data_IF_277530614585
#
_entry.id   IF_277530614585
#
_cell.length_a   1.000
_cell.length_b   1.000
_cell.length_c   1.000
_cell.angle_alpha   90.00
_cell.angle_beta   90.00
_cell.angle_gamma   90.00
#
_symmetry.space_group_name_H-M   'P 1'
#
loop_
_entity.id
_entity.type
_entity.pdbx_description
1 polymer ?
#
# COMPACT_ATOMS: atom_id res chain seq x y z
N UNK A 1 -28.88 42.93 0.43
CA UNK A 1 -27.85 41.57 0.98
C UNK A 1 -26.49 41.59 0.17
N UNK A 2 -25.40 41.75 1.05
CA UNK A 2 -24.02 42.10 0.80
C UNK A 2 -23.21 41.27 -0.06
N UNK A 3 -22.61 41.80 -0.84
CA UNK A 3 -21.55 41.53 -1.92
C UNK A 3 -20.48 40.21 -1.28
N UNK A 4 -20.51 39.30 -2.14
CA UNK A 4 -19.31 38.55 -1.50
C UNK A 4 -18.02 38.64 -2.70
N UNK A 5 -16.92 39.24 -2.13
CA UNK A 5 -15.77 39.31 -3.02
C UNK A 5 -15.24 37.92 -3.13
N UNK A 6 -14.17 38.36 -4.26
CA UNK A 6 -13.56 36.56 -4.45
C UNK A 6 -12.39 36.60 -3.42
N UNK A 7 -12.30 34.92 -3.37
CA UNK A 7 -11.64 34.46 -2.63
C UNK A 7 -10.47 34.56 -2.53
N UNK A 8 -9.63 35.12 -1.37
CA UNK A 8 -8.27 35.33 -1.50
C UNK A 8 -7.53 33.92 -1.31
N UNK A 9 -6.60 34.19 -2.89
CA UNK A 9 -5.15 33.36 -2.18
C UNK A 9 -4.67 33.67 -0.73
N UNK A 10 -4.20 32.25 0.04
CA UNK A 10 -3.78 32.58 0.97
C UNK A 10 -1.88 32.38 0.26
N UNK A 11 -1.67 33.32 -0.66
CA UNK A 11 -0.08 33.20 -0.37
C UNK A 11 0.22 34.25 0.87
N UNK A 12 1.22 33.32 1.60
CA UNK A 12 2.03 34.09 2.56
C UNK A 12 2.43 35.51 2.22
N UNK A 13 1.55 36.59 3.67
CA UNK A 13 2.45 37.75 2.95
C UNK A 13 3.99 38.07 3.49
N UNK A 14 4.67 37.81 2.90
CA UNK A 14 6.06 38.11 2.80
C UNK A 14 6.55 38.41 1.49
N UNK A 15 6.80 39.23 0.89
CA UNK A 15 7.80 40.10 -0.29
C UNK A 15 8.70 38.60 -0.70
N UNK A 16 8.37 37.41 -1.30
CA UNK A 16 9.30 37.05 -1.88
C UNK A 16 9.51 36.92 -3.46
N UNK A 17 9.93 37.89 -3.79
CA UNK A 17 10.22 37.67 -5.21
C UNK A 17 11.29 36.72 -6.48
N UNK A 18 11.54 35.39 -4.79
CA UNK A 18 12.85 34.42 -5.07
C UNK A 18 11.50 33.16 -4.78
N UNK A 19 10.80 31.78 -5.33
CA UNK A 19 10.46 31.04 -4.91
C UNK A 19 11.44 30.16 -4.89
N UNK A 20 11.14 28.79 -4.12
CA UNK A 20 12.17 28.30 -3.67
C UNK A 20 11.54 26.61 -3.54
N UNK A 21 12.33 25.52 -4.25
CA UNK A 21 11.84 24.65 -5.06
C UNK A 21 11.82 23.34 -3.76
N UNK A 22 12.47 23.66 -2.71
CA UNK A 22 12.38 22.76 -1.46
C UNK A 22 11.16 23.24 -0.85
N UNK A 23 10.62 24.65 -0.55
CA UNK A 23 9.95 24.50 0.30
C UNK A 23 8.32 23.68 -0.81
N UNK A 24 8.40 24.32 -1.97
CA UNK A 24 6.99 24.06 -3.43
C UNK A 24 7.30 22.78 -3.34
N UNK A 25 8.15 22.39 -3.37
CA UNK A 25 8.39 20.75 -3.23
C UNK A 25 7.46 20.26 -2.12
N UNK A 26 7.67 20.01 -1.36
CA UNK A 26 7.15 19.81 0.27
C UNK A 26 5.59 20.25 0.36
N UNK A 27 5.42 21.08 -0.18
CA UNK A 27 4.14 22.04 -0.06
C UNK A 27 3.06 21.44 -0.95
N UNK A 28 3.55 21.72 -2.20
CA UNK A 28 2.97 20.23 -3.32
C UNK A 28 2.72 18.91 -2.81
N UNK A 29 3.79 18.52 -2.28
CA UNK A 29 3.59 16.78 -1.64
C UNK A 29 2.25 17.24 -1.13
N UNK A 30 2.40 17.84 0.16
CA UNK A 30 1.68 17.78 1.11
C UNK A 30 0.49 18.02 0.82
N UNK A 31 0.15 19.01 0.40
CA UNK A 31 -1.43 19.47 -0.11
C UNK A 31 -2.11 18.00 -0.95
N UNK A 32 -1.30 17.58 -2.42
CA UNK A 32 -1.63 16.41 -3.28
C UNK A 32 -1.95 15.30 -2.07
N UNK A 33 -1.37 15.05 -1.29
CA UNK A 33 -1.58 13.57 -0.48
C UNK A 33 -2.52 13.84 0.65
N UNK A 34 -2.73 15.12 0.92
CA UNK A 34 -4.23 15.31 1.57
C UNK A 34 -5.32 15.79 0.79
N UNK A 35 -5.51 15.52 -0.38
CA UNK A 35 -6.70 15.72 -1.06
C UNK A 35 -7.14 17.12 -1.78
N UNK A 36 -5.87 17.98 -1.69
CA UNK A 36 -5.75 19.31 -2.24
C UNK A 36 -5.03 19.31 -3.72
N UNK A 37 -6.15 19.81 -4.57
CA UNK A 37 -5.81 19.99 -6.16
C UNK A 37 -4.48 21.07 -6.06
N UNK A 38 -3.75 20.71 -6.33
CA UNK A 38 -2.59 21.38 -6.65
C UNK A 38 -1.89 21.31 -8.14
N UNK A 39 -1.35 22.12 -9.01
CA UNK A 39 -1.33 21.99 -10.57
C UNK A 39 0.56 21.82 -10.39
N UNK A 40 1.08 20.81 -10.99
CA UNK A 40 2.54 20.43 -11.05
C UNK A 40 2.89 21.06 -11.71
N UNK A 41 2.66 22.31 -12.51
CA UNK A 41 3.11 23.59 -13.24
C UNK A 41 3.27 24.40 -12.66
N UNK A 42 3.80 24.31 -11.56
CA UNK A 42 4.59 25.14 -9.94
C UNK A 42 5.77 24.87 -10.43
N UNK A 43 6.38 23.37 -10.60
CA UNK A 43 7.40 23.25 -10.92
C UNK A 43 8.31 23.48 -12.37
N UNK A 44 7.62 24.58 -13.29
CA UNK A 44 7.56 24.50 -14.86
C UNK A 44 9.03 25.82 -14.47
N UNK A 45 8.79 26.65 -13.20
CA UNK A 45 9.30 27.88 -12.52
C UNK A 45 10.81 27.53 -12.47
N UNK A 46 10.81 25.98 -11.75
CA UNK A 46 12.32 25.91 -11.37
C UNK A 46 12.82 25.35 -12.52
N UNK A 47 12.38 24.76 -14.02
CA UNK A 47 13.02 24.10 -14.90
C UNK A 47 13.76 24.74 -15.93
N UNK A 48 15.25 24.20 -16.34
CA UNK A 48 15.53 25.66 -17.27
C UNK A 48 15.22 25.40 -18.55
N UNK A 49 15.92 25.86 -20.03
CA UNK A 49 15.41 25.57 -21.21
C UNK A 49 15.94 24.48 -21.52
N UNK A 50 16.18 23.20 -20.67
CA UNK A 50 16.93 22.36 -21.57
C UNK A 50 15.88 21.15 -20.24
N UNK A 51 16.62 20.15 -19.28
CA UNK A 51 15.72 19.19 -18.74
C UNK A 51 16.61 19.03 -17.41
N UNK A 52 16.79 19.80 -16.97
CA UNK A 52 17.26 20.47 -15.50
C UNK A 52 16.81 20.94 -14.63
N UNK A 53 16.55 20.91 -13.31
CA UNK A 53 15.68 21.55 -12.29
C UNK A 53 16.70 22.47 -11.42
N UNK A 54 16.88 24.03 -11.17
CA UNK A 54 17.42 24.34 -10.06
C UNK A 54 16.56 24.86 -8.49
N UNK A 55 17.29 25.00 -7.96
CA UNK A 55 17.12 24.72 -6.23
C UNK A 55 16.38 26.29 -6.43
N UNK A 56 17.21 27.43 -6.67
CA UNK A 56 16.40 28.57 -6.73
C UNK A 56 16.30 28.89 -8.32
N UNK A 57 15.05 29.68 -8.54
CA UNK A 57 15.37 29.69 -9.91
C UNK A 57 16.29 31.01 -10.64
N UNK A 58 16.97 30.59 -11.69
CA UNK A 58 18.25 31.46 -11.80
C UNK A 58 19.81 31.39 -11.51
N UNK A 59 19.71 30.24 -10.57
CA UNK A 59 20.86 29.72 -9.62
C UNK A 59 21.15 28.17 -9.94
N UNK A 60 23.01 28.18 -10.30
CA UNK A 60 23.21 26.88 -10.37
C UNK A 60 23.51 25.76 -8.78
N UNK A 61 22.91 25.96 -8.14
CA UNK A 61 23.45 25.25 -6.19
C UNK A 61 22.25 23.87 -7.20
N UNK A 62 22.75 22.98 -6.41
CA UNK A 62 22.54 22.02 -6.51
C UNK A 62 22.30 20.94 -5.21
N UNK A 63 21.25 21.46 -4.37
CA UNK A 63 21.42 20.76 -3.05
C UNK A 63 20.65 19.28 -3.19
N UNK A 64 21.01 18.42 -2.48
CA UNK A 64 20.50 16.95 -2.31
C UNK A 64 19.41 16.94 -1.96
N UNK A 65 19.46 17.73 -0.79
CA UNK A 65 17.99 17.55 0.03
C UNK A 65 16.71 18.24 -0.61
N UNK A 66 17.30 18.97 -1.49
CA UNK A 66 15.89 20.05 -2.09
C UNK A 66 15.68 18.67 -3.68
N UNK A 67 16.96 17.75 -3.86
CA UNK A 67 16.53 16.96 -5.50
C UNK A 67 15.96 15.93 -4.85
N UNK A 68 16.21 15.22 -3.42
CA UNK A 68 15.81 14.42 -2.98
C UNK A 68 13.97 14.69 -2.73
N UNK A 69 13.75 16.06 -2.34
CA UNK A 69 12.16 16.07 -1.55
C UNK A 69 11.49 16.27 -3.55
N UNK A 70 11.94 17.22 -4.35
CA UNK A 70 11.80 16.62 -5.70
C UNK A 70 11.39 15.57 -6.13
N UNK A 71 12.48 14.55 -6.00
CA UNK A 71 12.35 13.48 -6.31
C UNK A 71 11.11 12.42 -5.83
N UNK A 72 10.47 12.75 -4.28
CA UNK A 72 9.57 12.19 -3.91
C UNK A 72 8.56 12.80 -4.86
N UNK A 73 7.90 13.84 -4.70
CA UNK A 73 6.76 14.74 -5.06
C UNK A 73 6.46 14.14 -6.78
N UNK A 74 7.85 13.85 -6.94
CA UNK A 74 7.60 13.73 -8.30
C UNK A 74 6.79 12.42 -8.94
N UNK A 75 7.04 11.16 -7.84
CA UNK A 75 6.24 9.78 -7.47
C UNK A 75 4.98 10.43 -7.48
N UNK A 76 4.13 11.66 -7.20
CA UNK A 76 2.78 11.60 -6.69
C UNK A 76 1.98 11.93 -8.38
N UNK A 77 2.90 12.07 -9.51
CA UNK A 77 2.26 12.29 -10.84
C UNK A 77 1.14 11.52 -11.24
N UNK A 78 0.32 12.64 -11.69
CA UNK A 78 -1.00 12.04 -11.91
C UNK A 78 -0.81 11.99 -14.30
N UNK A 79 -1.58 10.89 -14.60
CA UNK A 79 -1.86 10.75 -15.87
C UNK A 79 -1.19 12.14 -16.57
N UNK A 80 -0.61 12.74 -17.45
CA UNK A 80 -0.57 13.73 -18.65
C UNK A 80 0.37 15.14 -17.64
N UNK A 81 0.91 14.78 -16.46
CA UNK A 81 1.97 15.85 -15.83
C UNK A 81 3.39 15.59 -16.49
N UNK A 82 3.36 15.89 -17.65
CA UNK A 82 4.91 15.45 -18.24
C UNK A 82 6.10 16.28 -17.05
N UNK A 83 5.53 17.45 -16.63
CA UNK A 83 6.88 18.24 -15.48
C UNK A 83 7.64 17.60 -14.58
N UNK A 84 6.75 16.29 -14.15
CA UNK A 84 6.87 15.61 -13.15
C UNK A 84 7.14 14.46 -13.66
N UNK A 85 7.40 14.40 -15.21
CA UNK A 85 8.17 12.69 -15.36
C UNK A 85 9.41 13.75 -15.48
N UNK A 86 9.65 14.23 -15.74
CA UNK A 86 11.38 15.22 -16.58
C UNK A 86 11.91 15.20 -14.66
N UNK A 87 11.04 15.80 -14.27
CA UNK A 87 11.34 15.66 -12.83
C UNK A 87 12.38 14.89 -11.76
N UNK A 88 11.62 13.87 -12.19
CA UNK A 88 11.50 12.05 -11.65
C UNK A 88 12.85 11.76 -12.37
N UNK A 89 12.55 12.07 -13.22
CA UNK A 89 14.22 11.94 -14.11
C UNK A 89 15.38 12.50 -14.01
N UNK A 90 15.11 13.71 -13.75
CA UNK A 90 16.19 14.33 -13.58
C UNK A 90 16.85 14.30 -12.00
N UNK A 91 15.77 13.98 -10.90
CA UNK A 91 16.72 14.09 -9.86
C UNK A 91 16.66 12.65 -9.22
N UNK A 92 16.01 11.38 -9.78
CA UNK A 92 16.75 10.13 -9.67
C UNK A 92 18.28 10.26 -10.17
N UNK A 93 18.21 10.57 -11.38
CA UNK A 93 19.65 10.66 -11.79
C UNK A 93 20.64 11.34 -11.20
N UNK A 94 20.41 12.77 -10.97
CA UNK A 94 21.34 13.61 -9.85
C UNK A 94 21.57 13.01 -8.73
N UNK A 95 20.29 12.19 -7.64
CA UNK A 95 20.54 11.16 -6.66
C UNK A 95 21.80 10.16 -7.06
N UNK A 96 21.06 9.15 -7.76
CA UNK A 96 22.14 7.96 -8.47
C UNK A 96 23.40 8.66 -8.23
N UNK A 97 23.75 9.49 -8.93
CA UNK A 97 25.15 10.05 -9.90
C UNK A 97 25.58 10.39 -7.91
N UNK A 98 25.26 11.33 -7.35
CA UNK A 98 25.73 11.72 -5.92
C UNK A 98 25.92 10.84 -5.39
N UNK A 99 25.09 9.72 -5.01
CA UNK A 99 25.54 8.48 -3.99
C UNK A 99 26.31 7.52 -4.66
N UNK A 100 26.58 7.35 -5.76
CA UNK A 100 27.77 6.74 -6.28
C UNK A 100 28.97 7.45 -6.29
N UNK A 101 29.09 8.73 -6.17
CA UNK A 101 30.41 9.50 -6.12
C UNK A 101 30.15 9.80 -4.50
N UNK A 102 29.78 9.13 -3.66
CA UNK A 102 30.06 9.04 -2.04
C UNK A 102 29.74 11.00 -0.93
N UNK A 103 28.84 11.61 -2.47
CA UNK A 103 28.60 13.08 -2.32
C UNK A 103 26.93 12.84 -1.91
N UNK A 104 26.54 12.51 -1.09
CA UNK A 104 25.76 13.03 -0.15
C UNK A 104 26.10 13.51 1.15
N UNK A 105 26.52 14.30 1.44
CA UNK A 105 26.44 15.87 1.74
C UNK A 105 25.53 16.64 1.47
N UNK A 106 25.01 17.52 2.36
CA UNK A 106 23.71 18.50 2.08
C UNK A 106 24.26 19.87 2.10
N UNK A 107 24.10 20.83 1.69
CA UNK A 107 24.37 22.27 1.64
C UNK A 107 24.15 23.01 2.64
N UNK A 108 22.60 22.61 3.37
CA UNK A 108 21.83 23.51 3.87
C UNK A 108 21.50 22.73 5.53
N UNK A 109 21.80 21.53 5.61
CA UNK A 109 21.88 20.60 6.54
C UNK A 109 23.12 19.99 7.18
N UNK A 110 23.43 19.33 8.42
CA UNK A 110 24.19 18.46 8.61
C UNK A 110 23.08 17.34 9.28
N UNK A 111 22.55 16.39 8.96
CA UNK A 111 21.77 15.54 9.17
C UNK A 111 22.10 14.38 10.04
N UNK A 112 21.49 13.46 10.96
CA UNK A 112 22.16 11.99 11.28
C UNK A 112 22.80 11.03 9.94
N UNK A 113 21.65 10.76 8.82
CA UNK A 113 21.54 9.75 8.65
C UNK A 113 20.81 10.07 6.54
N UNK A 114 21.48 11.24 6.08
CA UNK A 114 20.92 11.48 4.90
C UNK A 114 21.06 10.09 3.58
N UNK A 115 22.13 9.74 3.76
CA UNK A 115 22.75 8.49 3.15
C UNK A 115 21.70 7.36 3.05
N UNK A 116 21.47 6.92 4.33
CA UNK A 116 20.44 6.33 4.54
C UNK A 116 19.26 5.82 3.98
N UNK A 117 18.84 7.96 4.44
CA UNK A 117 17.06 8.00 3.73
C UNK A 117 17.09 8.28 2.14
N UNK A 118 18.29 8.61 1.88
CA UNK A 118 18.39 8.39 0.22
C UNK A 118 18.76 7.06 -0.23
N UNK A 119 18.94 5.98 0.38
CA UNK A 119 19.39 4.47 0.37
C UNK A 119 17.86 4.10 0.41
N UNK A 120 16.84 4.37 1.45
CA UNK A 120 15.90 3.64 1.31
C UNK A 120 14.86 4.22 -0.01
N UNK A 121 14.65 5.54 0.25
CA UNK A 121 13.99 6.03 -0.97
C UNK A 121 14.17 5.39 -2.33
N UNK A 122 15.68 5.75 -2.75
CA UNK A 122 15.87 5.09 -3.77
C UNK A 122 15.61 3.52 -4.45
N UNK A 123 15.70 2.91 -3.30
CA UNK A 123 15.51 1.34 -3.34
C UNK A 123 13.86 0.84 -3.35
N UNK A 124 12.72 1.73 -2.74
CA UNK A 124 11.89 1.63 -2.40
C UNK A 124 11.33 2.72 -2.88
N UNK A 125 10.40 2.55 -4.29
CA UNK A 125 9.89 3.63 -4.75
C UNK A 125 8.50 3.89 -3.82
N UNK A 126 7.28 4.84 -4.10
CA UNK A 126 6.68 5.52 -3.14
C UNK A 126 5.31 4.22 -3.81
N UNK A 127 5.18 3.68 -4.74
CA UNK A 127 4.04 3.07 -4.81
C UNK A 127 4.28 1.34 -4.51
N UNK A 128 5.89 1.27 -3.41
CA UNK A 128 6.20 0.21 -3.03
C UNK A 128 6.68 0.15 -1.17
N UNK A 129 6.39 1.78 -0.96
CA UNK A 129 6.25 2.14 0.23
C UNK A 129 5.24 1.78 1.45
N UNK A 130 5.54 0.74 2.12
CA UNK A 130 4.40 0.33 3.05
C UNK A 130 4.31 1.55 4.43
N UNK A 131 3.25 2.18 4.83
CA UNK A 131 3.68 3.26 6.42
C UNK A 131 5.02 2.85 7.34
N UNK A 132 4.33 1.31 7.74
CA UNK A 132 5.80 0.83 8.55
C UNK A 132 6.81 0.85 8.17
N UNK A 133 6.87 0.28 7.08
CA UNK A 133 8.54 0.12 6.83
C UNK A 133 9.08 1.30 6.40
N UNK A 134 8.51 2.28 5.38
CA UNK A 134 8.99 3.79 5.53
C UNK A 134 9.23 4.40 7.22
N UNK A 135 8.92 4.26 8.07
CA UNK A 135 8.60 4.66 9.51
C UNK A 135 10.00 3.83 10.06
N UNK A 136 9.93 2.48 9.90
CA UNK A 136 10.76 1.72 10.66
C UNK A 136 11.94 2.30 10.25
N UNK A 137 12.56 2.60 9.24
CA UNK A 137 13.69 2.94 8.43
C UNK A 137 13.78 4.59 8.89
N UNK A 138 12.48 5.40 9.01
CA UNK A 138 12.74 6.75 9.10
C UNK A 138 13.56 6.93 10.58
N UNK A 139 12.59 5.99 11.57
CA UNK A 139 13.23 6.67 13.10
C UNK A 139 14.41 6.26 13.47
N UNK A 140 15.22 5.34 12.40
CA UNK A 140 16.80 5.20 12.44
C UNK A 140 17.66 6.28 11.88
N UNK A 141 17.01 6.95 10.71
CA UNK A 141 17.69 8.15 9.94
C UNK A 141 17.45 9.66 10.97
N UNK A 142 16.40 9.57 11.58
CA UNK A 142 16.12 11.05 11.75
C UNK A 142 16.93 11.02 13.29
N UNK A 143 17.44 12.22 13.28
CA UNK A 143 18.03 12.94 14.31
C UNK A 143 18.07 13.65 15.12
N UNK A 144 16.52 13.53 15.58
CA UNK A 144 15.98 14.28 17.14
C UNK A 144 16.58 15.76 16.81
N UNK A 145 17.03 15.96 17.94
CA UNK A 145 17.62 17.68 18.18
C UNK A 145 18.92 18.07 17.88
N UNK A 146 19.71 17.08 17.55
CA UNK A 146 21.26 16.97 16.74
C UNK A 146 21.40 16.80 15.27
N UNK A 147 20.36 17.28 14.62
CA UNK A 147 20.07 17.93 13.40
C UNK A 147 20.06 19.65 13.53
N UNK A 148 21.61 19.61 12.78
CA UNK A 148 21.89 21.47 12.32
C UNK A 148 21.40 22.00 10.97
N UNK A 149 20.88 23.14 10.73
CA UNK A 149 20.24 23.68 9.74
C UNK A 149 21.86 24.91 9.29
N UNK A 150 22.08 25.35 8.03
CA UNK A 150 22.69 25.82 7.79
C UNK A 150 22.14 26.95 6.78
N UNK A 151 22.67 28.37 7.68
CA UNK A 151 21.86 29.52 7.11
C UNK A 151 22.86 30.28 6.72
N UNK A 152 22.99 31.85 7.36
CA UNK A 152 23.94 32.59 7.62
C UNK A 152 24.50 32.13 8.70
N UNK A 153 24.20 31.43 9.82
CA UNK A 153 24.59 31.12 10.97
C UNK A 153 24.00 29.35 11.03
N UNK A 154 24.96 28.81 11.80
CA UNK A 154 24.07 27.64 12.16
C UNK A 154 22.59 27.69 13.00
N UNK A 155 21.53 27.13 13.51
CA UNK A 155 20.92 27.07 13.27
C UNK A 155 19.82 26.20 13.38
N UNK A 156 18.92 25.57 14.12
CA UNK A 156 18.00 24.54 14.86
C UNK A 156 16.61 25.16 14.70
N UNK A 157 15.85 24.36 14.31
CA UNK A 157 14.54 23.99 14.22
C UNK A 157 13.91 23.49 15.25
N UNK A 158 13.28 23.81 16.34
CA UNK A 158 12.86 22.72 17.50
C UNK A 158 11.74 22.05 17.52
N UNK A 159 10.57 22.86 16.51
CA UNK A 159 9.53 21.96 16.17
C UNK A 159 9.26 21.09 15.39
N UNK A 160 11.09 21.12 14.41
CA UNK A 160 10.79 20.27 13.27
C UNK A 160 11.91 19.03 14.03
N UNK A 161 13.12 19.76 14.56
CA UNK A 161 14.22 18.66 15.10
C UNK A 161 14.10 18.81 16.61
N UNK A 162 13.47 17.39 17.40
CA UNK A 162 13.44 17.44 19.01
C UNK A 162 13.23 15.53 19.24
N UNK A 163 13.99 15.44 20.34
CA UNK A 163 13.92 14.08 21.05
C UNK A 163 12.43 13.80 21.29
N UNK A 164 11.89 14.67 21.68
CA UNK A 164 10.04 14.31 22.15
C UNK A 164 9.41 13.23 20.73
N UNK A 165 9.74 13.59 19.82
CA UNK A 165 9.23 13.22 18.78
C UNK A 165 9.30 11.93 18.24
N UNK A 166 11.11 12.14 18.38
CA UNK A 166 11.83 10.32 18.15
C UNK A 166 10.83 9.83 19.40
N UNK A 167 10.90 10.05 20.63
CA UNK A 167 11.13 8.87 21.56
C UNK A 167 9.18 8.36 21.39
N UNK A 168 8.71 9.13 21.29
CA UNK A 168 7.29 8.91 20.97
C UNK A 168 7.14 7.82 19.78
N UNK A 169 7.93 8.43 19.13
CA UNK A 169 7.68 7.63 17.86
C UNK A 169 8.55 6.11 18.06
N UNK A 170 9.48 5.82 18.78
CA UNK A 170 10.31 4.77 19.06
C UNK A 170 9.16 3.94 20.08
N UNK A 171 8.16 4.32 20.91
CA UNK A 171 7.46 3.89 21.99
C UNK A 171 6.18 3.65 21.20
N UNK A 172 5.73 4.55 20.26
CA UNK A 172 4.08 3.68 19.62
C UNK A 172 4.58 2.76 18.78
N UNK A 173 5.75 2.78 17.85
CA UNK A 173 6.48 1.86 16.88
C UNK A 173 6.76 0.62 17.80
N UNK A 174 7.05 0.46 19.07
CA UNK A 174 7.33 -0.96 19.98
C UNK A 174 6.07 -1.71 20.55
N UNK A 175 5.54 -0.53 20.88
CA UNK A 175 4.10 -0.56 21.21
C UNK A 175 2.88 -1.40 20.19
N UNK A 176 2.76 -0.76 19.23
CA UNK A 176 2.04 -1.52 17.83
C UNK A 176 2.74 -2.94 17.54
N UNK A 177 4.58 -2.74 17.71
CA UNK A 177 5.29 -4.27 17.02
C UNK A 177 4.86 -5.31 17.99
N UNK A 178 4.45 -5.04 19.70
CA UNK A 178 4.03 -6.29 20.59
C UNK A 178 2.92 -6.16 20.37
N UNK A 179 1.72 -5.99 19.90
CA UNK A 179 0.52 -6.57 19.47
C UNK A 179 0.85 -7.21 18.13
N UNK A 180 1.31 -6.86 17.18
CA UNK A 180 1.53 -7.40 15.82
C UNK A 180 2.48 -8.67 16.07
N UNK A 181 3.29 -9.19 17.13
CA UNK A 181 3.99 -10.12 17.82
C UNK A 181 3.11 -10.93 18.27
N UNK A 182 1.98 -10.52 18.95
CA UNK A 182 0.88 -11.42 19.58
C UNK A 182 0.22 -11.79 18.75
N UNK A 183 -0.40 -11.35 17.72
CA UNK A 183 -1.40 -11.27 16.79
C UNK A 183 -0.51 -12.82 15.60
N UNK A 184 0.70 -12.56 15.21
CA UNK A 184 0.86 -13.30 14.50
C UNK A 184 1.29 -14.70 15.38
N UNK A 185 1.60 -14.43 16.84
CA UNK A 185 1.33 -16.17 17.45
C UNK A 185 0.25 -17.01 17.14
N UNK A 186 -1.26 -16.04 17.33
CA UNK A 186 -2.31 -16.37 17.25
C UNK A 186 -2.73 -16.90 15.48
N UNK A 187 -2.13 -16.55 14.17
CA UNK A 187 -2.14 -16.58 13.44
C UNK A 187 -1.32 -18.08 12.97
N UNK A 188 -0.15 -17.83 13.84
CA UNK A 188 0.34 -19.22 14.01
C UNK A 188 -0.44 -20.53 14.20
N UNK A 189 -1.07 -20.66 15.08
CA UNK A 189 -2.01 -21.25 15.84
C UNK A 189 -3.16 -21.36 14.97
N UNK A 190 -4.14 -20.64 14.75
CA UNK A 190 -5.25 -20.75 13.18
C UNK A 190 -4.58 -21.74 11.97
N UNK A 191 -3.22 -21.23 11.49
CA UNK A 191 -2.54 -21.74 10.36
C UNK A 191 -2.14 -23.52 10.89
N UNK A 192 -1.64 -23.97 11.52
CA UNK A 192 -1.84 -25.02 12.27
C UNK A 192 -3.36 -26.06 12.29
N UNK A 193 -4.17 -25.23 12.66
CA UNK A 193 -5.47 -25.43 12.87
C UNK A 193 -6.13 -26.09 11.66
N UNK A 194 -6.37 -25.64 10.67
CA UNK A 194 -7.13 -24.98 9.17
C UNK A 194 -6.14 -25.68 7.89
N UNK A 195 -5.51 -26.91 8.10
CA UNK A 195 -5.00 -27.47 7.28
C UNK A 195 -4.36 -27.61 5.46
N UNK A 196 -4.57 -26.00 6.24
CA UNK A 196 -3.79 -25.03 4.68
C UNK A 196 -2.42 -25.58 3.84
N UNK A 197 -1.88 -26.19 5.06
CA UNK A 197 -0.37 -26.80 4.61
C UNK A 197 -0.84 -27.64 3.30
N UNK A 198 -1.72 -28.39 3.61
CA UNK A 198 -2.09 -29.45 2.18
C UNK A 198 -2.40 -28.87 0.98
N UNK A 199 -2.76 -27.56 0.78
CA UNK A 199 -3.69 -26.58 -0.30
C UNK A 199 -2.51 -25.56 -0.78
N UNK A 200 -0.94 -26.15 -0.35
CA UNK A 200 -0.15 -24.95 -0.90
C UNK A 200 0.19 -23.63 -0.70
N UNK A 201 -0.49 -23.13 0.82
CA UNK A 201 -0.04 -22.00 1.51
C UNK A 201 1.09 -22.86 2.39
N UNK A 202 2.12 -21.93 2.08
CA UNK A 202 3.61 -22.33 3.25
C UNK A 202 3.63 -21.02 4.23
N UNK A 203 4.16 -21.54 5.56
CA UNK A 203 4.10 -20.51 6.85
C UNK A 203 5.06 -19.46 6.52
N UNK A 204 5.55 -18.89 5.14
CA UNK A 204 6.77 -18.09 4.43
C UNK A 204 5.60 -17.16 4.03
N UNK A 205 4.83 -17.82 3.08
CA UNK A 205 3.41 -16.54 2.43
C UNK A 205 2.37 -16.63 3.69
N UNK A 206 2.09 -17.17 4.38
CA UNK A 206 1.58 -16.78 5.67
C UNK A 206 1.99 -15.34 6.39
N UNK A 207 3.60 -15.97 6.77
CA UNK A 207 4.16 -14.33 7.17
C UNK A 207 4.18 -13.63 6.41
N UNK A 208 4.33 -13.45 5.02
CA UNK A 208 4.55 -12.08 4.64
C UNK A 208 3.14 -11.77 4.32
N UNK A 209 1.56 -12.91 3.66
CA UNK A 209 0.78 -11.91 4.40
C UNK A 209 0.19 -11.21 5.39
N UNK A 210 1.44 -11.35 6.42
CA UNK A 210 0.90 -11.23 8.09
C UNK A 210 2.03 -9.12 7.89
N UNK A 211 2.69 -9.74 7.09
CA UNK A 211 3.91 -8.75 7.16
C UNK A 211 2.64 -7.17 6.67
N UNK A 212 2.46 -7.76 5.25
CA UNK A 212 2.13 -6.66 4.55
C UNK A 212 1.13 -6.15 4.89
N UNK A 213 0.10 -7.06 5.87
CA UNK A 213 -1.48 -6.32 6.69
C UNK A 213 -0.76 -5.67 7.66
N UNK A 214 0.18 -6.26 8.58
CA UNK A 214 0.63 -5.53 9.56
C UNK A 214 1.78 -3.82 9.65
N UNK A 215 2.44 -3.86 7.90
CA UNK A 215 2.78 -2.84 7.63
C UNK A 215 2.16 -2.17 7.06
N UNK A 216 1.16 -2.15 6.37
CA UNK A 216 -0.20 -0.83 5.47
C UNK A 216 -1.11 -0.49 6.62
N UNK A 217 -1.85 -1.76 7.61
CA UNK A 217 -2.72 -1.04 8.73
C UNK A 217 -2.39 -1.93 10.38
N UNK A 218 -1.48 -0.65 10.84
CA UNK A 218 -0.66 -0.90 11.85
C UNK A 218 -1.24 -0.18 13.22
N UNK A 219 -2.26 0.13 13.32
CA UNK A 219 -2.94 0.55 14.85
C UNK A 219 -3.80 -0.39 15.04
N UNK A 220 -3.43 -0.42 16.62
CA UNK A 220 -3.56 -2.11 17.10
C UNK A 220 -5.03 -1.79 17.94
N UNK A 221 -5.83 -1.17 17.61
CA UNK A 221 -7.55 -0.93 17.03
C UNK A 221 -7.97 -1.09 16.11
N UNK A 222 -6.85 -1.61 14.71
CA UNK A 222 -7.15 -2.07 13.40
C UNK A 222 -7.15 -3.73 13.11
N UNK A 223 -6.82 -4.06 14.80
CA UNK A 223 -6.37 -5.90 14.15
C UNK A 223 -7.55 -6.45 13.53
N UNK A 224 -8.74 -6.65 13.99
CA UNK A 224 -9.46 -7.18 12.81
C UNK A 224 -9.35 -7.43 11.40
N UNK A 225 -8.80 -5.73 10.93
CA UNK A 225 -8.93 -5.44 9.49
C UNK A 225 -7.63 -6.14 9.09
N UNK A 226 -6.45 -6.23 9.36
CA UNK A 226 -5.10 -7.34 9.73
C UNK A 226 -5.49 -8.27 9.36
N UNK A 227 -6.49 -8.99 10.64
CA UNK A 227 -6.41 -10.99 10.76
C UNK A 227 -7.62 -10.97 9.65
N UNK A 228 -8.66 -10.48 8.72
CA UNK A 228 -9.46 -10.84 7.86
C UNK A 228 -8.51 -10.50 7.07
N UNK A 229 -7.63 -9.60 6.36
CA UNK A 229 -6.49 -9.06 5.22
C UNK A 229 -5.95 -10.75 5.00
N UNK A 230 -5.12 -11.04 6.12
CA UNK A 230 -4.05 -12.21 6.37
C UNK A 230 -5.11 -13.40 5.75
N UNK A 231 -6.15 -14.11 6.64
CA UNK A 231 -7.09 -14.87 6.44
C UNK A 231 -7.78 -14.49 4.95
N UNK A 232 -8.11 -13.73 4.42
CA UNK A 232 -8.73 -13.80 3.10
C UNK A 232 -7.52 -14.29 2.14
N UNK A 233 -6.05 -13.38 2.40
CA UNK A 233 -5.23 -13.90 1.21
C UNK A 233 -4.82 -15.40 1.17
N UNK A 234 -4.52 -16.30 2.78
CA UNK A 234 -4.33 -17.63 2.64
C UNK A 234 -5.72 -18.35 2.18
N UNK A 235 -6.81 -17.91 2.03
CA UNK A 235 -7.50 -18.59 1.91
C UNK A 235 -8.22 -18.71 0.51
N UNK A 236 -8.12 -17.30 -0.26
CA UNK A 236 -7.70 -17.11 -1.86
C UNK A 236 -6.67 -18.18 -2.25
N UNK A 237 -5.84 -18.44 -1.60
CA UNK A 237 -4.35 -18.61 -2.18
C UNK A 237 -4.52 -20.35 -2.45
N UNK A 238 -5.24 -20.87 -1.16
CA UNK A 238 -5.62 -22.39 -0.84
C UNK A 238 -6.81 -22.56 -1.75
N UNK A 239 -7.87 -21.59 -1.98
CA UNK A 239 -9.04 -22.08 -3.19
C UNK A 239 -8.47 -21.94 -4.44
N UNK A 240 -7.58 -20.57 -4.71
CA UNK A 240 -7.13 -20.81 -6.50
C UNK A 240 -6.00 -21.93 -6.65
N UNK A 241 -5.01 -22.87 -5.32
CA UNK A 241 -4.57 -23.98 -5.72
C UNK A 241 -6.01 -25.65 -5.77
N UNK A 242 -6.80 -25.11 -5.03
CA UNK A 242 -7.86 -26.54 -4.74
C UNK A 242 -8.11 -26.69 -6.36
N UNK A 243 -8.62 -25.38 -6.72
CA UNK A 243 -9.23 -25.80 -8.23
C UNK A 243 -8.56 -25.52 -9.50
N UNK A 244 -7.04 -25.13 -9.53
CA UNK A 244 -6.19 -25.23 -10.65
C UNK A 244 -6.16 -26.35 -11.25
N UNK A 245 -6.14 -27.96 -10.32
CA UNK A 245 -5.56 -29.19 -11.14
C UNK A 245 -7.06 -29.31 -11.85
N UNK A 246 -8.49 -28.86 -12.40
CA UNK A 246 -9.58 -29.64 -12.67
C UNK A 246 -9.59 -29.21 -14.21
N UNK A 247 -9.07 -29.85 -15.10
CA UNK A 247 -9.17 -29.52 -16.60
C UNK A 247 -10.37 -29.85 -17.37
N UNK A 248 -11.36 -30.76 -16.67
CA UNK A 248 -12.37 -31.30 -17.08
C UNK A 248 -13.39 -31.15 -15.53
N UNK A 249 -13.37 -30.32 -14.98
CA UNK A 249 -14.54 -30.38 -13.93
C UNK A 249 -15.02 -28.95 -12.90
N UNK A 250 -14.21 -27.67 -13.23
CA UNK A 250 -13.78 -26.96 -12.61
C UNK A 250 -15.23 -25.87 -12.50
N UNK A 251 -15.67 -25.81 -13.67
CA UNK A 251 -17.34 -24.39 -12.79
C UNK A 251 -18.38 -25.71 -12.50
N UNK A 252 -18.66 -26.61 -12.80
CA UNK A 252 -19.27 -27.21 -11.92
C UNK A 252 -19.09 -27.23 -10.40
N UNK A 253 -17.76 -28.00 -9.65
CA UNK A 253 -17.72 -27.82 -8.33
C UNK A 253 -17.51 -26.73 -8.01
N UNK A 254 -16.92 -25.66 -8.68
CA UNK A 254 -17.04 -24.15 -8.12
C UNK A 254 -18.55 -23.95 -7.62
N UNK A 255 -19.35 -23.91 -8.29
CA UNK A 255 -20.98 -23.82 -8.22
C UNK A 255 -21.78 -24.88 -7.56
N UNK A 256 -21.18 -26.09 -7.22
CA UNK A 256 -21.65 -26.94 -5.73
C UNK A 256 -21.15 -26.49 -4.73
N UNK A 257 -19.70 -25.87 -4.78
CA UNK A 257 -18.96 -25.20 -3.15
C UNK A 257 -19.85 -24.07 -3.08
N UNK A 258 -19.98 -23.14 -4.22
CA UNK A 258 -20.77 -22.14 -3.70
C UNK A 258 -22.16 -21.93 -2.95
N UNK A 259 -22.71 -23.37 -3.87
CA UNK A 259 -24.16 -24.01 -3.63
C UNK A 259 -24.20 -24.58 -1.88
N UNK A 260 -23.06 -25.03 -1.63
CA UNK A 260 -23.09 -25.86 -0.12
C UNK A 260 -22.30 -24.31 0.41
N UNK A 261 -21.78 -23.33 0.32
CA UNK A 261 -21.52 -22.37 0.56
C UNK A 261 -22.71 -21.46 1.18
N UNK A 262 -23.45 -21.32 0.27
CA UNK A 262 -25.19 -20.56 0.76
C UNK A 262 -25.82 -21.26 1.47
N UNK A 263 -25.67 -22.72 1.49
CA UNK A 263 -26.86 -23.36 2.23
C UNK A 263 -25.91 -23.72 3.77
N UNK A 264 -24.41 -23.59 4.03
CA UNK A 264 -23.85 -23.29 5.49
C UNK A 264 -23.72 -22.64 5.97
N UNK A 265 -23.54 -21.37 5.18
CA UNK A 265 -24.30 -19.77 6.16
C UNK A 265 -25.30 -20.01 6.53
N UNK A 266 -26.57 -20.89 6.43
CA UNK A 266 -27.85 -20.88 6.62
C UNK A 266 -28.07 -22.08 7.56
N UNK A 267 -26.96 -22.70 7.61
CA UNK A 267 -27.02 -23.79 9.04
C UNK A 267 -25.92 -24.37 10.29
N UNK A 268 -27.08 -24.59 10.73
CA UNK A 268 -26.22 -24.61 12.00
C UNK A 268 -24.96 -25.61 12.26
N UNK A 269 -25.04 -26.48 11.17
CA UNK A 269 -23.82 -27.62 11.70
C UNK A 269 -23.71 -28.39 10.40
N UNK A 270 -22.69 -28.41 9.95
CA UNK A 270 -21.78 -28.73 8.56
C UNK A 270 -21.29 -30.12 8.97
N UNK A 271 -22.21 -31.49 9.05
CA UNK A 271 -22.06 -32.53 9.78
C UNK A 271 -21.96 -33.52 8.16
N UNK A 272 -22.08 -33.35 7.35
CA UNK A 272 -22.32 -34.11 6.45
C UNK A 272 -21.65 -33.78 4.97
N UNK A 273 -20.39 -34.24 4.50
CA UNK A 273 -19.26 -34.85 3.44
C UNK A 273 -19.91 -35.85 2.88
N UNK A 274 -20.58 -35.62 1.89
CA UNK A 274 -21.29 -36.63 0.43
C UNK A 274 -20.46 -36.14 -0.65
N UNK A 275 -20.33 -34.91 -0.62
CA UNK A 275 -20.15 -34.31 -2.31
C UNK A 275 -18.73 -34.42 -2.44
N UNK A 276 -17.65 -34.11 -1.56
CA UNK A 276 -16.59 -33.84 -2.06
C UNK A 276 -15.89 -35.32 -0.89
N UNK A 277 -14.29 -36.04 -1.53
CA UNK A 277 -13.81 -36.75 -0.92
C UNK A 277 -13.17 -36.15 0.17
N UNK A 278 -13.13 -37.08 1.27
CA UNK A 278 -12.55 -36.83 3.01
C UNK A 278 -11.54 -35.59 3.00
N UNK A 279 -10.50 -35.84 2.05
CA UNK A 279 -9.45 -34.50 1.54
C UNK A 279 -10.48 -32.80 1.55
N UNK A 280 -11.18 -32.75 0.59
CA UNK A 280 -11.36 -31.74 0.17
C UNK A 280 -12.57 -31.48 1.32
N UNK A 281 -13.22 -32.05 1.95
CA UNK A 281 -14.50 -31.94 3.45
C UNK A 281 -13.56 -30.83 4.28
N UNK A 282 -12.85 -30.73 4.68
CA UNK A 282 -11.45 -30.11 5.73
C UNK A 282 -11.43 -28.89 5.43
N UNK A 283 -10.70 -28.58 4.23
CA UNK A 283 -11.01 -27.55 3.87
C UNK A 283 -11.78 -26.82 3.45
N UNK A 284 -12.56 -27.25 2.98
CA UNK A 284 -14.14 -26.56 2.79
C UNK A 284 -14.80 -26.30 4.37
N UNK A 285 -14.79 -27.17 5.15
CA UNK A 285 -14.74 -26.70 6.88
C UNK A 285 -13.92 -25.42 6.97
N UNK A 286 -12.55 -25.59 6.67
CA UNK A 286 -11.61 -24.37 7.67
C UNK A 286 -12.42 -23.15 7.08
N UNK A 287 -12.60 -22.63 5.82
CA UNK A 287 -13.09 -21.84 4.85
C UNK A 287 -14.04 -21.27 5.67
N UNK A 288 -15.30 -22.21 5.41
CA UNK A 288 -16.32 -21.82 6.51
C UNK A 288 -16.07 -21.52 7.83
N UNK A 289 -15.18 -21.78 8.44
CA UNK A 289 -14.97 -21.65 9.99
C UNK A 289 -14.00 -20.79 10.20
N UNK A 290 -13.59 -20.34 8.63
CA UNK A 290 -12.71 -18.52 8.90
C UNK A 290 -13.36 -17.54 8.30
N UNK A 291 -14.28 -17.74 7.49
CA UNK A 291 -15.30 -16.69 7.47
C UNK A 291 -16.38 -16.59 8.11
N UNK A 292 -16.86 -17.74 9.01
CA UNK A 292 -18.13 -17.50 9.85
C UNK A 292 -17.25 -16.88 10.82
N UNK A 293 -16.37 -17.01 11.68
CA UNK A 293 -15.04 -16.51 12.58
C UNK A 293 -14.66 -15.02 12.30
N UNK A 294 -14.59 -14.62 10.83
CA UNK A 294 -14.37 -13.16 10.62
C UNK A 294 -15.64 -12.60 10.56
N UNK A 295 -17.13 -13.17 10.48
CA UNK A 295 -18.33 -12.57 10.83
C UNK A 295 -18.51 -12.36 12.73
N UNK A 296 -18.58 -13.46 12.77
CA UNK A 296 -18.39 -13.32 14.42
C UNK A 296 -17.83 -12.04 14.88
N UNK A 297 -16.38 -11.71 14.74
CA UNK A 297 -15.92 -11.19 15.75
C UNK A 297 -16.34 -9.34 14.71
N UNK A 298 -16.93 -9.26 13.33
CA UNK A 298 -17.47 -8.43 13.29
C UNK A 298 -18.57 -7.62 14.15
N UNK A 299 -19.39 -8.80 14.70
CA UNK A 299 -20.21 -8.71 15.01
C UNK A 299 -20.24 -8.30 16.70
N UNK A 300 -19.07 -8.57 17.55
CA UNK A 300 -18.68 -8.54 18.41
C UNK A 300 -18.82 -6.93 18.61
N UNK A 301 -18.67 -5.91 18.03
CA UNK A 301 -18.42 -4.77 18.37
C UNK A 301 -19.96 -4.55 18.13
N UNK A 302 -20.83 -3.89 19.21
CA UNK A 302 -22.06 -3.79 19.47
C UNK A 302 -22.94 -2.33 18.76
N UNK A 303 -21.75 -1.94 17.83
CA UNK A 303 -22.92 -1.21 17.15
C UNK A 303 -22.84 -1.06 15.00
N UNK A 304 -22.77 -2.43 15.17
CA UNK A 304 -23.07 -2.67 14.03
C UNK A 304 -24.37 -3.21 13.36
N UNK A 305 -24.81 -2.85 11.75
CA UNK A 305 -26.04 -2.71 11.61
C UNK A 305 -25.92 -3.88 10.49
N UNK A 306 -27.29 -4.97 10.37
CA UNK A 306 -27.68 -6.11 10.74
C UNK A 306 -27.31 -6.25 9.16
N UNK A 307 -27.01 -7.39 8.29
CA UNK A 307 -26.91 -7.42 6.95
C UNK A 307 -25.50 -7.62 6.67
N UNK A 308 -23.91 -7.34 7.59
CA UNK A 308 -23.05 -7.65 7.37
C UNK A 308 -22.31 -9.20 6.86
N UNK A 309 -23.20 -9.98 7.42
CA UNK A 309 -22.75 -11.17 7.07
C UNK A 309 -23.10 -11.78 6.01
N UNK A 310 -24.04 -11.44 5.21
CA UNK A 310 -24.84 -11.23 4.02
C UNK A 310 -23.76 -10.64 2.67
N UNK A 311 -23.01 -9.34 3.04
CA UNK A 311 -22.70 -9.15 2.36
C UNK A 311 -21.01 -9.60 2.40
N UNK A 312 -20.20 -10.10 3.17
CA UNK A 312 -19.17 -10.61 3.30
C UNK A 312 -19.42 -12.04 1.87
N UNK A 313 -20.67 -12.78 2.57
CA UNK A 313 -20.73 -14.00 1.60
C UNK A 313 -20.56 -13.64 0.13
N UNK A 314 -21.47 -12.44 0.01
CA UNK A 314 -21.78 -11.85 -1.41
C UNK A 314 -20.19 -11.80 -2.15
N UNK A 315 -19.60 -10.96 -0.99
CA UNK A 315 -17.63 -10.92 -1.67
C UNK A 315 -17.22 -11.84 -1.94
N UNK A 316 -17.23 -13.12 -1.24
CA UNK A 316 -16.45 -14.27 -1.56
C UNK A 316 -17.24 -14.64 -2.68
N UNK A 317 -18.60 -15.51 -2.40
CA UNK A 317 -19.77 -15.73 -3.99
C UNK A 317 -18.92 -15.28 -5.62
N UNK A 318 -19.51 -13.81 -5.47
CA UNK A 318 -18.88 -13.44 -6.50
C UNK A 318 -17.28 -13.28 -7.02
N UNK A 319 -16.23 -13.03 -5.86
CA UNK A 319 -14.91 -13.86 -6.35
C UNK A 319 -15.17 -15.65 -6.85
N UNK A 320 -15.42 -15.92 -6.44
CA UNK A 320 -15.79 -17.24 -6.51
C UNK A 320 -16.32 -18.13 -8.15
N UNK A 321 -16.84 -17.66 -8.13
CA UNK A 321 -17.72 -17.59 -9.42
C UNK A 321 -17.45 -16.49 -10.58
N UNK A 322 -16.30 -15.47 -10.38
CA UNK A 322 -15.19 -14.73 -11.47
C UNK A 322 -14.48 -15.41 -11.79
N UNK A 323 -13.65 -16.46 -10.85
CA UNK A 323 -12.58 -16.87 -11.00
C UNK A 323 -12.35 -17.97 -12.69
N UNK A 324 -11.29 -17.25 -13.09
CA UNK A 324 -11.12 -17.74 -14.49
C UNK A 324 -10.20 -18.85 -14.84
N UNK A 325 -9.43 -19.34 -15.75
CA UNK A 325 -9.20 -20.65 -16.00
C UNK A 325 -7.63 -20.52 -16.38
N UNK A 326 -7.73 -19.25 -16.99
CA UNK A 326 -6.00 -19.10 -17.59
C UNK A 326 -5.36 -18.99 -16.76
N UNK A 327 -4.40 -18.94 -17.46
CA UNK A 327 -2.73 -18.66 -16.09
C UNK A 327 -2.64 -17.67 -15.67
N UNK A 328 -3.18 -16.60 -16.96
CA UNK A 328 -2.80 -15.05 -16.58
C UNK A 328 -3.75 -14.47 -15.12
N UNK A 329 -5.17 -15.20 -15.38
CA UNK A 329 -5.80 -14.59 -14.29
C UNK A 329 -5.79 -14.83 -12.90
N UNK A 330 -4.59 -15.93 -12.82
CA UNK A 330 -4.86 -16.39 -11.65
C UNK A 330 -5.43 -15.76 -10.08
N UNK A 331 -5.13 -14.01 -10.49
CA UNK A 331 -4.94 -13.46 -8.97
C UNK A 331 -6.27 -12.11 -9.48
N UNK A 332 -7.44 -12.65 -10.57
CA UNK A 332 -8.27 -12.04 -10.86
C UNK A 332 -9.31 -11.66 -9.97
N UNK A 333 -9.79 -10.55 -9.20
CA UNK A 333 -10.93 -10.03 -8.60
C UNK A 333 -10.05 -10.46 -6.99
N UNK A 334 -8.80 -10.86 -6.66
CA UNK A 334 -8.41 -11.06 -5.34
C UNK A 334 -8.11 -9.53 -4.43
N UNK A 335 -7.47 -8.46 -5.22
CA UNK A 335 -7.73 -7.29 -4.66
C UNK A 335 -9.20 -7.02 -4.64
N UNK A 336 -9.64 -7.07 -5.33
CA UNK A 336 -11.16 -6.35 -5.02
C UNK A 336 -12.05 -7.13 -3.62
N UNK A 337 -11.81 -8.50 -3.89
CA UNK A 337 -12.31 -9.36 -2.08
C UNK A 337 -11.28 -8.53 -0.93
N UNK A 338 -10.53 -8.17 -0.81
CA UNK A 338 -9.37 -8.13 0.04
C UNK A 338 -10.20 -6.50 0.16
N UNK A 339 -10.07 -5.59 -0.45
CA UNK A 339 -10.94 -4.25 0.47
C UNK A 339 -12.23 -4.65 0.33
N UNK A 340 -13.15 -5.61 0.20
CA UNK A 340 -14.22 -5.19 0.58
C UNK A 340 -14.56 -5.91 1.99
N UNK A 341 -13.80 -7.00 2.28
CA UNK A 341 -13.52 -7.26 3.76
C UNK A 341 -12.63 -6.60 4.43
N UNK A 342 -11.45 -6.27 3.94
CA UNK A 342 -11.09 -5.31 4.84
C UNK A 342 -11.96 -3.60 5.28
N UNK A 343 -12.96 -3.50 4.33
CA UNK A 343 -13.89 -2.46 4.54
C UNK A 343 -14.96 -3.05 5.85
N UNK A 344 -15.83 -4.48 5.47
CA UNK A 344 -16.48 -4.79 6.33
C UNK A 344 -16.20 -5.05 7.80
N UNK A 345 -14.53 -5.39 7.77
CA UNK A 345 -13.80 -5.76 9.42
C UNK A 345 -14.17 -4.33 9.61
N UNK A 346 -13.57 -3.36 8.80
CA UNK A 346 -13.53 -2.28 9.90
C UNK A 346 -14.80 -1.44 10.49
N UNK A 347 -16.03 -2.38 10.11
CA UNK A 347 -17.92 -1.93 10.82
C UNK A 347 -17.71 -1.42 9.89
N UNK A 348 -17.92 -0.75 8.46
CA UNK A 348 -18.00 0.02 6.84
C UNK A 348 -19.00 -0.85 6.80
N UNK A 349 -20.63 -0.16 6.48
CA UNK A 349 -21.73 -0.72 5.86
C UNK A 349 -21.16 -0.48 4.12
N UNK A 350 -20.81 -2.14 3.49
CA UNK A 350 -21.15 -2.30 2.34
C UNK A 350 -22.57 -2.24 1.53
N UNK A 351 -22.76 -0.55 1.40
CA UNK A 351 -24.37 -0.87 0.50
C UNK A 351 -23.90 -1.40 -0.96
N UNK A 352 -24.87 -2.31 -1.25
CA UNK A 352 -25.04 -2.55 -3.09
C UNK A 352 -24.91 -1.16 -3.79
N UNK A 353 -24.96 -0.02 -3.45
CA UNK A 353 -25.07 1.56 -3.47
C UNK A 353 -23.47 1.63 -3.65
N UNK A 354 -23.16 1.45 -2.87
CA UNK A 354 -21.47 1.95 -3.25
C UNK A 354 -20.77 0.75 -4.21
N UNK A 355 -20.97 -0.46 -4.88
CA UNK A 355 -20.36 -1.44 -5.26
C UNK A 355 -20.87 -0.38 -6.44
N UNK A 356 -21.96 0.14 -6.74
CA UNK A 356 -22.66 0.62 -8.44
C UNK A 356 -22.21 1.90 -8.25
N UNK A 357 -21.72 2.36 -7.45
CA UNK A 357 -21.07 3.39 -7.52
C UNK A 357 -19.81 3.72 -9.08
N UNK A 358 -19.66 4.44 -10.27
CA UNK A 358 -18.93 4.42 -11.33
C UNK A 358 -17.48 4.59 -10.46
N UNK A 359 -16.86 5.20 -9.36
CA UNK A 359 -16.05 5.21 -9.09
C UNK A 359 -15.19 3.75 -8.49
N UNK A 360 -15.78 3.61 -7.65
CA UNK A 360 -15.57 2.33 -7.17
C UNK A 360 -15.31 0.45 -8.32
N UNK A 361 -16.43 0.84 -9.54
CA UNK A 361 -16.09 0.31 -10.38
C UNK A 361 -14.61 0.55 -11.32
N UNK A 362 -14.40 1.80 -11.23
CA UNK A 362 -13.38 2.42 -11.87
C UNK A 362 -11.80 1.47 -11.21
N UNK A 363 -12.23 1.91 -9.98
CA UNK A 363 -11.08 1.32 -8.99
C UNK A 363 -10.78 -0.32 -9.00
N UNK A 364 -11.65 -1.17 -8.89
CA UNK A 364 -12.10 -1.98 -8.82
C UNK A 364 -11.22 -2.82 -10.32
N UNK A 365 -11.34 -1.95 -11.34
CA UNK A 365 -11.01 -2.48 -12.62
C UNK A 365 -9.37 -2.37 -12.90
N UNK A 366 -8.99 -1.17 -12.73
CA UNK A 366 -7.40 -0.17 -11.94
C UNK A 366 -6.74 -1.56 -11.56
N UNK A 367 -7.37 -1.67 -10.63
CA UNK A 367 -6.80 -2.51 -9.28
C UNK A 367 -6.78 -4.27 -10.05
N UNK A 368 -7.37 -4.81 -10.06
CA UNK A 368 -7.14 -5.71 -10.90
C UNK A 368 -6.24 -6.48 -12.30
N UNK A 369 -6.28 -4.97 -13.08
CA UNK A 369 -5.59 -4.61 -14.33
C UNK A 369 -3.84 -4.52 -13.44
N UNK A 370 -3.77 -4.15 -12.80
CA UNK A 370 -2.38 -4.07 -11.87
C UNK A 370 -2.09 -5.41 -11.36
N UNK A 371 -2.89 -5.77 -10.64
CA UNK A 371 -2.74 -7.13 -9.38
C UNK A 371 -2.20 -8.43 -11.15
N UNK A 372 -3.02 -8.21 -11.90
CA UNK A 372 -2.66 -9.11 -13.25
C UNK A 372 -1.45 -9.15 -13.92
N UNK A 373 -1.21 -7.53 -14.09
CA UNK A 373 0.27 -7.51 -14.71
C UNK A 373 1.66 -7.68 -13.53
N UNK A 374 1.20 -7.33 -12.19
CA UNK A 374 2.26 -7.71 -11.25
C UNK A 374 2.71 -8.83 -10.73
N UNK A 375 1.57 -9.83 -11.27
CA UNK A 375 1.49 -11.69 -11.42
C UNK A 375 2.35 -12.08 -12.05
N UNK A 376 2.28 -11.45 -13.73
CA UNK A 376 2.95 -11.90 -14.84
C UNK A 376 4.38 -11.14 -14.69
N UNK A 377 4.62 -10.19 -14.18
CA UNK A 377 6.48 -9.94 -13.62
C UNK A 377 6.64 -10.67 -12.88
N UNK A 378 6.29 -11.08 -11.61
CA UNK A 378 6.70 -11.97 -10.74
C UNK A 378 6.52 -13.41 -11.47
N UNK A 379 5.97 -14.10 -12.10
CA UNK A 379 6.33 -15.39 -12.49
C UNK A 379 7.25 -14.95 -14.01
N UNK A 380 7.54 -14.36 -14.46
CA UNK A 380 8.51 -13.92 -15.15
C UNK A 380 10.15 -14.17 -14.52
N UNK A 381 9.76 -13.08 -13.11
CA UNK A 381 11.32 -13.24 -12.42
C UNK A 381 11.66 -14.65 -11.90
N UNK A 382 10.65 -15.33 -11.69
CA UNK A 382 10.70 -16.66 -10.53
C UNK A 382 11.22 -17.86 -12.51
N UNK A 383 10.80 -17.60 -13.40
CA UNK A 383 11.62 -18.34 -14.49
C UNK A 383 12.87 -18.10 -15.03
N UNK A 384 13.61 -17.70 -14.47
CA UNK A 384 15.18 -17.31 -14.78
C UNK A 384 15.75 -16.23 -15.45
N UNK A 385 14.74 -15.17 -16.04
CA UNK A 385 15.42 -13.73 -16.69
C UNK A 385 16.08 -13.40 -15.84
N UNK A 386 17.61 -13.71 -15.68
CA UNK A 386 18.23 -12.43 -15.26
C UNK A 386 18.36 -11.20 -15.61
N UNK A 387 17.29 -10.79 -15.66
CA UNK A 387 17.46 -9.24 -15.90
C UNK A 387 18.25 -8.55 -14.17
N UNK A 388 19.56 -8.65 -13.74
CA UNK A 388 20.32 -8.14 -12.81
C UNK A 388 20.32 -6.02 -12.90
N UNK A 389 19.54 -5.59 -12.30
CA UNK A 389 19.90 -4.30 -11.83
C UNK A 389 20.08 -3.07 -12.82
N UNK A 390 18.66 -2.54 -13.49
CA UNK A 390 17.99 -1.55 -13.91
C UNK A 390 16.66 -1.49 -13.62
N UNK A 391 16.29 -0.96 -12.74
CA UNK A 391 14.41 -0.64 -12.59
C UNK A 391 14.27 0.49 -13.90
N UNK A 392 13.94 0.32 -15.07
CA UNK A 392 13.98 1.10 -15.90
C UNK A 392 13.49 0.97 -17.52
N UNK A 393 13.42 -0.36 -17.98
CA UNK A 393 13.13 -1.03 -19.08
C UNK A 393 11.90 -1.37 -19.41
N UNK A 394 10.85 -0.88 -20.05
CA UNK A 394 9.47 -1.30 -21.01
C UNK A 394 8.53 -2.05 -20.14
N UNK A 395 8.65 -2.83 -19.30
CA UNK A 395 7.65 -3.48 -19.00
C UNK A 395 7.34 -2.88 -17.66
N UNK A 396 7.83 -2.20 -16.91
CA UNK A 396 6.96 -0.85 -15.46
C UNK A 396 6.05 -0.09 -16.28
N UNK A 397 6.21 0.48 -17.24
CA UNK A 397 5.84 1.64 -17.56
C UNK A 397 4.49 1.61 -17.82
N UNK A 398 4.04 0.54 -18.24
CA UNK A 398 2.02 -0.22 -18.14
C UNK A 398 1.73 0.06 -16.76
N UNK A 399 2.18 -1.15 -15.79
CA UNK A 399 2.52 -0.76 -14.43
C UNK A 399 2.24 0.45 -13.66
N UNK A 400 3.23 1.42 -13.62
CA UNK A 400 2.90 2.76 -13.33
C UNK A 400 2.36 3.34 -13.91
N UNK A 401 1.80 3.06 -15.12
CA UNK A 401 0.40 4.31 -15.31
C UNK A 401 -0.78 3.71 -15.03
N UNK A 402 -0.91 2.60 -15.02
CA UNK A 402 -1.60 1.83 -13.73
C UNK A 402 -1.75 2.00 -12.82
N UNK A 403 -0.95 2.66 -11.86
CA UNK A 403 -0.87 2.77 -10.53
C UNK A 403 -1.18 4.43 -10.72
N UNK A 404 -0.78 5.42 -11.81
CA UNK A 404 -0.69 6.72 -11.65
C UNK A 404 -2.24 7.19 -12.08
N UNK A 405 -3.21 6.17 -13.11
CA UNK A 405 -4.61 6.48 -12.91
C UNK A 405 -5.44 6.26 -11.84
N UNK A 406 -4.91 5.30 -10.65
CA UNK A 406 -5.15 4.73 -9.77
C UNK A 406 -5.37 5.93 -8.60
N UNK A 407 -3.86 5.98 -8.42
CA UNK A 407 -3.88 7.53 -6.77
C UNK A 407 -4.49 8.55 -7.84
N UNK A 408 -4.59 9.16 -8.90
CA UNK A 408 -5.23 10.09 -9.07
C UNK A 408 -6.56 9.77 -8.28
N UNK A 409 -7.26 8.55 -9.25
CA UNK A 409 -8.57 8.41 -8.72
C UNK A 409 -8.86 8.19 -7.14
N UNK A 410 -8.06 7.70 -6.35
CA UNK A 410 -8.17 7.53 -5.06
C UNK A 410 -7.92 9.13 -4.36
N UNK A 411 -7.13 9.95 -4.80
CA UNK A 411 -6.54 11.24 -4.70
C UNK A 411 -7.61 12.75 -4.35
N UNK A 412 -8.51 12.19 -5.73
CA UNK A 412 -8.83 13.33 -6.13
C UNK A 412 -10.53 13.35 -5.77
N UNK A 413 -10.84 11.49 -5.48
CA UNK A 413 -12.26 11.15 -5.12
C UNK A 413 -12.19 11.51 -3.07
N UNK A 414 -11.17 11.17 -2.32
CA UNK A 414 -10.73 11.85 -1.41
C UNK A 414 -11.03 13.87 -0.68
N UNK A 415 -11.22 14.17 -1.84
CA UNK A 415 -11.46 15.58 -1.67
C UNK A 415 -13.22 16.17 -1.46
N UNK A 416 -14.06 15.15 -1.38
CA UNK A 416 -15.57 15.05 -1.49
C UNK A 416 -16.02 14.71 0.12
N UNK A 417 -15.29 14.79 1.46
CA UNK A 417 -15.42 14.17 2.45
C UNK A 417 -16.66 13.55 2.41
N UNK A 418 -16.95 12.36 2.09
CA UNK A 418 -18.23 11.88 2.43
C UNK A 418 -17.67 10.54 2.96
N UNK A 419 -18.10 9.56 4.10
CA UNK A 419 -17.80 8.36 4.75
C UNK A 419 -17.56 7.39 3.60
N UNK A 420 -17.93 7.67 2.20
CA UNK A 420 -17.56 6.26 1.25
C UNK A 420 -16.49 6.66 0.93
N UNK A 421 -15.99 7.84 0.92
CA UNK A 421 -14.33 8.07 0.87
C UNK A 421 -12.85 6.59 1.04
N UNK A 422 -13.39 6.38 2.47
CA UNK A 422 -12.18 5.42 3.16
C UNK A 422 -12.46 4.17 2.66
N UNK A 423 -12.97 3.83 1.80
CA UNK A 423 -12.91 2.64 0.73
C UNK A 423 -12.34 2.91 -0.21
N UNK A 424 -11.70 4.18 -0.56
CA UNK A 424 -10.78 4.23 -1.74
C UNK A 424 -9.29 4.32 -1.28
N UNK A 425 -8.70 4.75 -0.06
CA UNK A 425 -7.68 4.70 0.15
C UNK A 425 -7.70 2.96 0.88
N UNK A 426 -8.80 2.31 1.02
CA UNK A 426 -8.15 0.89 0.86
C UNK A 426 -7.63 0.44 -0.08
N UNK A 427 -8.31 0.66 -1.60
CA UNK A 427 -7.89 0.44 -2.61
C UNK A 427 -6.42 0.55 -3.06
N UNK A 428 -6.11 1.97 -2.71
CA UNK A 428 -4.32 2.32 -2.56
C UNK A 428 -3.52 1.43 -1.80
N UNK A 429 -4.12 1.42 -0.30
CA UNK A 429 -3.26 0.25 0.30
C UNK A 429 -2.98 -1.17 0.17
N UNK A 430 -4.34 -1.80 -0.23
CA UNK A 430 -4.26 -2.51 -1.00
C UNK A 430 -3.16 -3.43 -1.87
N UNK A 431 -3.27 -2.54 -3.45
CA UNK A 431 -2.70 -2.38 -4.13
C UNK A 431 -1.02 -1.79 -4.09
N UNK A 432 -0.94 -1.23 -3.32
CA UNK A 432 0.72 -0.63 -2.75
C UNK A 432 1.22 -2.01 -2.10
N UNK A 433 0.65 -3.02 -1.53
CA UNK A 433 0.78 -4.37 -0.92
C UNK A 433 1.48 -4.87 -2.07
N UNK A 434 0.45 -5.22 -2.69
CA UNK A 434 0.70 -6.30 -4.27
C UNK A 434 2.02 -5.70 -5.08
N UNK A 435 2.14 -4.24 -5.22
CA UNK A 435 3.29 -3.95 -6.06
C UNK A 435 4.69 -3.86 -5.10
N UNK A 436 4.82 -4.11 -3.79
CA UNK A 436 5.76 -4.11 -2.95
C UNK A 436 6.21 -5.97 -2.98
N UNK A 437 5.34 -6.50 -2.80
CA UNK A 437 5.40 -7.71 -3.09
C UNK A 437 5.79 -8.37 -4.48
N UNK A 438 5.85 -8.13 -5.78
CA UNK A 438 6.08 -7.81 -6.86
C UNK A 438 7.55 -7.38 -7.03
N UNK A 439 8.05 -6.10 -7.28
CA UNK A 439 8.92 -5.45 -6.91
C UNK A 439 9.97 -5.47 -5.73
N UNK A 440 9.75 -5.86 -4.87
CA UNK A 440 10.95 -6.28 -3.95
C UNK A 440 11.37 -7.32 -4.12
N UNK A 441 12.54 -8.24 -4.18
CA UNK A 441 13.22 -9.46 -4.25
C UNK A 441 13.24 -10.20 -2.63
N UNK A 442 13.06 -11.56 -2.95
CA UNK A 442 12.87 -12.65 -1.70
C UNK A 442 13.49 -12.26 -0.49
N UNK A 443 15.03 -11.60 -0.58
CA UNK A 443 15.52 -11.60 0.46
C UNK A 443 15.75 -10.01 1.32
N UNK A 444 15.15 -9.19 0.26
CA UNK A 444 14.70 -7.79 0.84
C UNK A 444 13.89 -8.02 1.77
N UNK A 445 13.09 -8.81 1.32
CA UNK A 445 11.40 -8.88 1.85
C UNK A 445 11.65 -9.66 2.90
N UNK A 446 12.47 -11.04 3.14
CA UNK A 446 12.83 -11.51 4.33
C UNK A 446 13.39 -10.50 5.21
N UNK A 447 14.45 -9.11 4.58
CA UNK A 447 14.85 -8.61 6.20
C UNK A 447 13.92 -7.66 6.66
N UNK A 448 13.20 -7.24 5.74
CA UNK A 448 12.26 -6.25 6.23
C UNK A 448 11.53 -7.01 7.37
N UNK A 449 10.56 -7.84 6.97
CA UNK A 449 9.61 -8.27 7.89
C UNK A 449 10.45 -8.88 9.20
N UNK A 450 12.01 -9.13 9.22
CA UNK A 450 12.40 -9.42 10.44
C UNK A 450 12.65 -7.28 11.32
N UNK A 451 13.36 -6.81 10.47
CA UNK A 451 13.12 -5.40 11.19
C UNK A 451 11.66 -4.54 11.12
N UNK A 452 10.67 -5.16 10.80
CA UNK A 452 9.25 -4.21 11.05
C UNK A 452 8.70 -5.11 11.97
N UNK A 453 8.88 -6.76 11.95
CA UNK A 453 8.08 -7.65 12.81
C UNK A 453 8.70 -7.71 13.89
N UNK A 454 9.70 -8.11 14.55
CA UNK A 454 10.76 -9.19 15.08
C UNK A 454 11.97 -8.28 16.11
N UNK A 455 12.43 -6.51 15.22
CA UNK A 455 13.11 -6.18 15.48
C UNK A 455 12.82 -4.72 16.45
N UNK A 456 13.06 -4.48 17.71
CA UNK A 456 12.56 -3.69 18.57
C UNK A 456 13.38 -2.06 18.21
N UNK A 457 13.14 -1.32 18.32
CA UNK A 457 13.72 0.04 17.28
C UNK A 457 14.09 0.67 19.23
N UNK A 458 15.54 0.96 18.86
CA UNK A 458 16.09 1.57 20.39
C UNK A 458 16.16 3.20 20.27
#
# INVERSE_FOLDING_TARGET
MSDIGPTKEYAGRGDSRMIDLDVTAMGFRLLRLHGHLVSANVFENFKNNGSEFQTLAGQSTEAVTVMFNLYRESQLQFPGETILQDAREYSKSFLTQKRVAGQLLDKWIIPKDLPGELGYALGIPWYASLPRLETRFYIEHYGGKDDVWIGKTLYRLSHVNNNVYLELAKLDYNDSQACHQSEWDHMQRWYGESEMVGFGMSRKDLLFAYFVAAASIFEPERAMERLAWVKTLALAETLISFFRPARDFCCHRRRAFVGEFQSTAGARDYENGRSYGVDNHKVICSFFQSVKFMNLLCNENKYIVHGHHEHMLDAWEKWLMGLEEEEGERYKGVAELLVQIICLASGHCFTEELVSFPSYAHLSRLSDELCRRLGHLKSHQENGSHYGGCAGTTTDAPIESTMRELVQSVLEGSATMDRAERNMDTFHMVDKSFYYGAHCDPGTIELHMAKVLFEKVN
#
